data_IF_551661013095
#
_entry.id   IF_551661013095
#
_cell.length_a   1.000
_cell.length_b   1.000
_cell.length_c   1.000
_cell.angle_alpha   90.00
_cell.angle_beta   90.00
_cell.angle_gamma   90.00
#
_symmetry.space_group_name_H-M   'P 1'
#
loop_
_entity.id
_entity.type
_entity.pdbx_description
1 polymer ?
#
# COMPACT_ATOMS: atom_id res chain seq x y z
N UNK A 1 -33.99 14.97 -12.20
CA UNK A 1 -34.64 14.94 -13.55
C UNK A 1 -33.36 13.95 -14.95
N UNK A 2 -32.41 14.03 -14.13
CA UNK A 2 -31.49 13.44 -15.31
C UNK A 2 -30.78 11.85 -14.81
N UNK A 3 -31.71 11.37 -13.65
CA UNK A 3 -31.17 10.26 -12.97
C UNK A 3 -32.00 8.71 -13.31
N UNK A 4 -33.74 9.12 -13.82
CA UNK A 4 -34.50 8.08 -14.37
C UNK A 4 -34.79 7.50 -15.59
N UNK A 5 -33.65 7.80 -16.56
CA UNK A 5 -34.14 7.47 -17.93
C UNK A 5 -33.58 6.81 -18.38
N UNK A 6 -31.77 6.05 -17.42
CA UNK A 6 -30.88 4.94 -17.99
C UNK A 6 -31.36 3.85 -17.04
N UNK A 7 -32.30 3.35 -15.99
CA UNK A 7 -32.85 2.34 -15.24
C UNK A 7 -33.65 1.61 -16.10
N UNK A 8 -33.95 1.90 -17.21
CA UNK A 8 -35.27 1.17 -17.57
C UNK A 8 -34.82 0.65 -19.07
N UNK A 9 -34.10 0.30 -19.17
CA UNK A 9 -33.58 -0.37 -20.54
C UNK A 9 -32.24 -1.66 -20.27
N UNK A 10 -32.23 -2.34 -19.49
CA UNK A 10 -31.79 -3.60 -19.95
C UNK A 10 -32.18 -5.14 -19.11
N UNK A 11 -33.45 -5.15 -18.74
CA UNK A 11 -34.09 -6.21 -18.70
C UNK A 11 -34.22 -7.18 -19.64
N UNK A 12 -33.45 -8.16 -20.43
CA UNK A 12 -33.29 -9.19 -21.19
C UNK A 12 -31.91 -9.67 -21.46
N UNK A 13 -30.88 -10.41 -21.09
CA UNK A 13 -30.51 -11.60 -21.14
C UNK A 13 -29.92 -11.83 -20.43
N UNK A 14 -30.12 -13.11 -19.76
CA UNK A 14 -29.71 -13.85 -18.98
C UNK A 14 -28.41 -14.40 -20.04
N UNK A 15 -27.08 -14.19 -18.93
CA UNK A 15 -25.77 -14.90 -19.29
C UNK A 15 -25.44 -15.28 -18.06
N UNK A 16 -25.00 -16.81 -17.55
CA UNK A 16 -25.10 -17.57 -16.45
C UNK A 16 -23.06 -17.11 -16.70
N UNK A 17 -22.99 -16.30 -15.50
CA UNK A 17 -21.42 -15.63 -15.47
C UNK A 17 -21.27 -16.03 -14.16
N UNK A 18 -20.22 -17.49 -14.23
CA UNK A 18 -19.52 -17.68 -13.01
C UNK A 18 -18.89 -16.83 -12.14
N UNK A 19 -19.51 -15.99 -11.59
CA UNK A 19 -18.21 -14.99 -10.86
C UNK A 19 -17.72 -15.92 -10.02
N UNK A 20 -16.20 -16.07 -10.22
CA UNK A 20 -15.50 -16.37 -9.53
C UNK A 20 -15.04 -15.30 -9.02
N UNK A 21 -15.66 -14.96 -7.05
CA UNK A 21 -15.45 -14.66 -6.34
C UNK A 21 -14.11 -14.40 -5.52
N UNK A 22 -13.07 -13.40 -5.12
CA UNK A 22 -12.14 -13.60 -4.48
C UNK A 22 -12.31 -13.76 -2.78
N UNK A 23 -11.45 -14.51 -2.50
CA UNK A 23 -11.97 -15.46 -1.22
C UNK A 23 -12.33 -14.66 -0.38
N UNK A 24 -13.56 -14.52 0.34
CA UNK A 24 -13.95 -13.95 1.60
C UNK A 24 -13.28 -13.25 2.22
N UNK A 25 -12.01 -14.28 3.09
CA UNK A 25 -11.09 -14.54 3.86
C UNK A 25 -10.12 -13.09 3.54
N UNK A 26 -10.28 -13.04 2.03
CA UNK A 26 -9.33 -11.83 1.50
C UNK A 26 -9.75 -10.39 1.81
N UNK A 27 -11.18 -10.18 1.69
CA UNK A 27 -11.39 -8.85 1.62
C UNK A 27 -11.75 -8.11 3.24
N UNK A 28 -11.62 -8.77 4.18
CA UNK A 28 -11.98 -8.71 5.60
C UNK A 28 -10.10 -7.99 6.38
N UNK A 29 -9.24 -8.79 5.93
CA UNK A 29 -7.76 -8.54 5.92
C UNK A 29 -7.06 -7.56 4.81
N UNK A 30 -7.78 -7.11 3.78
CA UNK A 30 -7.40 -6.21 3.16
C UNK A 30 -7.84 -4.75 3.60
N UNK A 31 -8.20 -4.48 4.64
CA UNK A 31 -8.61 -3.07 4.59
C UNK A 31 -7.45 -2.65 5.20
N UNK A 32 -5.73 -1.63 5.10
CA UNK A 32 -5.52 -0.54 5.69
C UNK A 32 -6.37 0.33 6.31
N UNK A 33 -6.06 0.80 7.38
CA UNK A 33 -6.16 1.40 8.65
C UNK A 33 -7.53 2.58 7.62
N UNK A 34 -8.91 2.91 7.51
CA UNK A 34 -9.17 4.18 6.97
C UNK A 34 -8.61 5.35 8.27
N UNK A 35 -8.41 6.81 7.57
CA UNK A 35 -8.33 7.68 7.81
C UNK A 35 -9.58 8.18 9.18
N UNK A 36 -9.39 7.60 10.30
CA UNK A 36 -10.35 8.60 11.05
C UNK A 36 -10.22 8.30 12.15
N UNK A 37 -10.45 10.09 13.39
CA UNK A 37 -10.15 10.34 14.81
C UNK A 37 -11.44 10.37 15.24
N UNK A 38 -12.12 9.22 16.34
CA UNK A 38 -12.61 9.11 17.20
C UNK A 38 -13.60 10.58 17.66
N UNK A 39 -15.04 10.75 18.09
CA UNK A 39 -15.38 11.35 18.65
C UNK A 39 -15.84 10.07 19.69
N UNK A 40 -15.97 10.79 21.12
CA UNK A 40 -15.81 9.93 22.96
C UNK A 40 -17.01 8.71 22.86
N UNK A 41 -16.76 8.36 24.01
CA UNK A 41 -17.66 6.50 24.20
C UNK A 41 -18.92 6.94 24.05
N UNK A 42 -19.63 6.26 23.34
CA UNK A 42 -21.63 5.44 23.93
C UNK A 42 -21.41 4.10 24.11
N UNK A 43 -21.51 3.93 25.25
CA UNK A 43 -22.10 2.58 25.91
C UNK A 43 -22.60 1.58 24.89
N UNK A 44 -22.43 0.34 25.00
CA UNK A 44 -23.23 -0.81 24.03
C UNK A 44 -24.49 -1.27 24.16
N UNK A 45 -25.36 -1.56 23.57
CA UNK A 45 -26.51 -1.83 23.79
C UNK A 45 -26.62 -3.53 23.43
N UNK A 46 -26.23 -4.49 24.07
CA UNK A 46 -26.35 -5.93 24.00
C UNK A 46 -27.32 -6.61 23.56
N UNK A 47 -28.38 -6.61 22.40
CA UNK A 47 -29.59 -7.22 21.41
C UNK A 47 -29.25 -7.29 20.24
N UNK A 48 -28.74 -8.50 19.78
CA UNK A 48 -28.93 -9.02 18.17
C UNK A 48 -28.09 -10.38 17.92
N UNK A 49 -28.78 -11.36 17.90
CA UNK A 49 -29.24 -12.36 17.39
C UNK A 49 -28.18 -13.01 16.45
N UNK A 50 -27.83 -14.34 16.90
CA UNK A 50 -27.55 -15.16 16.46
C UNK A 50 -27.56 -16.36 15.63
N UNK A 51 -26.61 -16.99 15.81
CA UNK A 51 -26.65 -18.63 15.19
C UNK A 51 -26.79 -18.15 13.68
N UNK A 52 -25.61 -19.36 13.14
CA UNK A 52 -25.90 -21.00 12.29
C UNK A 52 -24.03 -21.31 12.38
N UNK A 53 -25.07 -23.05 12.68
CA UNK A 53 -24.03 -24.44 13.07
C UNK A 53 -23.19 -24.96 12.25
N UNK A 54 -21.99 -25.01 12.13
CA UNK A 54 -20.99 -26.81 11.67
C UNK A 54 -21.91 -27.07 10.37
N UNK A 55 -20.55 -27.44 9.48
CA UNK A 55 -20.27 -28.45 8.48
C UNK A 55 -18.82 -28.74 9.07
N UNK A 56 -18.98 -30.20 9.03
CA UNK A 56 -17.53 -30.75 9.65
C UNK A 56 -16.97 -31.76 8.54
N UNK A 57 -15.58 -31.52 7.76
CA UNK A 57 -14.82 -32.64 7.47
C UNK A 57 -14.62 -32.75 5.81
N UNK A 58 -12.84 -32.38 5.84
CA UNK A 58 -12.09 -33.54 5.38
C UNK A 58 -11.12 -32.94 4.94
N UNK A 59 -9.59 -33.66 5.83
CA UNK A 59 -8.40 -33.17 6.12
C UNK A 59 -7.75 -33.43 4.46
N UNK A 60 -7.63 -31.89 4.00
CA UNK A 60 -6.53 -32.20 2.43
C UNK A 60 -4.83 -32.18 2.99
N UNK A 61 -4.26 -33.27 3.37
CA UNK A 61 -2.84 -33.17 3.34
C UNK A 61 -2.49 -32.51 1.93
N UNK A 62 -2.10 -31.02 2.11
CA UNK A 62 -0.96 -30.50 0.49
C UNK A 62 0.40 -30.55 0.98
N UNK A 63 0.98 -31.52 0.08
CA UNK A 63 2.22 -31.99 0.21
C UNK A 63 2.81 -30.64 -0.33
N UNK A 64 3.95 -29.94 0.85
CA UNK A 64 4.88 -28.78 0.65
C UNK A 64 5.84 -29.56 -0.37
N UNK A 65 6.65 -28.99 -1.31
CA UNK A 65 7.81 -29.58 -1.82
C UNK A 65 9.18 -29.00 -1.09
N UNK A 66 10.42 -29.92 -1.22
CA UNK A 66 11.34 -28.99 -0.54
C UNK A 66 11.74 -28.14 -0.76
N UNK A 67 12.16 -27.33 0.21
CA UNK A 67 12.83 -25.82 0.24
C UNK A 67 14.52 -26.10 -0.71
N UNK A 68 14.62 -25.01 -1.78
CA UNK A 68 15.91 -24.86 -2.29
C UNK A 68 17.45 -24.38 -1.38
N UNK A 69 18.13 -24.78 -1.18
CA UNK A 69 19.08 -24.83 -0.47
C UNK A 69 20.08 -23.34 -0.15
N UNK A 70 19.86 -22.95 -1.13
CA UNK A 70 20.78 -21.26 -1.53
C UNK A 70 20.22 -20.22 -1.15
N UNK A 71 21.12 -19.57 -0.08
CA UNK A 71 20.77 -17.96 0.06
C UNK A 71 21.40 -17.55 -0.91
N UNK A 72 21.24 -17.16 -2.17
CA UNK A 72 21.74 -16.10 -3.15
C UNK A 72 21.75 -14.58 -2.92
N UNK A 73 22.78 -14.30 -2.30
CA UNK A 73 23.45 -12.87 -1.60
C UNK A 73 23.89 -11.92 -3.12
N UNK A 74 23.16 -12.03 -4.01
CA UNK A 74 23.71 -11.09 -5.33
C UNK A 74 22.89 -10.39 -5.86
N UNK A 75 23.10 -9.00 -6.03
CA UNK A 75 22.13 -8.28 -6.77
C UNK A 75 22.81 -7.96 -8.03
N UNK A 76 22.56 -8.33 -9.01
CA UNK A 76 23.15 -8.15 -10.31
C UNK A 76 23.15 -6.73 -10.94
N UNK A 77 24.22 -6.00 -11.59
CA UNK A 77 24.45 -5.09 -11.69
C UNK A 77 23.15 -3.67 -12.57
N UNK A 78 22.86 -3.04 -12.85
CA UNK A 78 22.02 -2.37 -13.58
C UNK A 78 22.97 -1.23 -14.76
N UNK A 79 22.69 -1.96 -15.95
CA UNK A 79 22.44 -2.11 -17.65
C UNK A 79 21.37 -2.06 -18.35
N UNK A 80 21.44 -0.42 -18.51
CA UNK A 80 19.81 0.19 -19.21
C UNK A 80 19.24 -1.03 -20.19
N UNK A 81 17.81 -1.63 -19.51
CA UNK A 81 16.89 -2.27 -20.50
C UNK A 81 16.53 -3.36 -19.47
N UNK A 82 15.28 -2.93 -18.47
CA UNK A 82 14.04 -3.98 -18.31
C UNK A 82 14.95 -4.21 -16.56
N UNK A 83 14.08 -4.36 -15.79
CA UNK A 83 14.86 -5.14 -14.40
C UNK A 83 14.35 -6.32 -14.69
N UNK A 84 15.71 -7.06 -14.22
CA UNK A 84 16.06 -8.50 -14.31
C UNK A 84 16.10 -8.86 -12.99
N UNK A 85 15.06 -9.43 -12.21
CA UNK A 85 15.42 -10.33 -11.32
C UNK A 85 15.76 -11.97 -11.54
N UNK A 86 16.78 -12.39 -10.97
CA UNK A 86 17.23 -13.54 -11.50
C UNK A 86 15.71 -14.75 -10.50
N UNK A 87 15.05 -15.05 -11.91
CA UNK A 87 13.71 -16.02 -11.22
C UNK A 87 14.54 -16.92 -10.95
N UNK A 88 14.14 -17.54 -9.37
CA UNK A 88 14.72 -18.81 -8.80
C UNK A 88 13.75 -19.53 -9.75
N UNK A 89 14.89 -20.91 -10.17
CA UNK A 89 14.02 -21.87 -10.81
C UNK A 89 12.95 -22.83 -10.09
N UNK A 90 12.49 -22.43 -8.70
CA UNK A 90 11.62 -23.12 -7.88
C UNK A 90 10.71 -22.31 -8.00
N UNK A 91 10.97 -20.95 -8.67
CA UNK A 91 9.68 -19.96 -8.68
C UNK A 91 9.25 -20.07 -9.76
N UNK A 92 10.08 -20.29 -10.80
CA UNK A 92 9.10 -20.39 -12.06
C UNK A 92 8.05 -21.09 -12.20
N UNK A 93 7.77 -22.66 -11.52
CA UNK A 93 6.66 -23.25 -11.42
C UNK A 93 5.23 -22.43 -11.18
N UNK A 94 5.50 -21.07 -9.99
CA UNK A 94 4.75 -20.75 -9.28
C UNK A 94 4.38 -19.10 -10.48
N UNK A 95 5.62 -18.36 -11.28
CA UNK A 95 4.91 -17.64 -12.01
C UNK A 95 3.77 -17.93 -13.19
N UNK A 96 3.48 -19.46 -13.18
CA UNK A 96 2.80 -19.99 -13.89
C UNK A 96 1.13 -19.80 -13.41
N UNK A 97 0.76 -20.28 -12.04
CA UNK A 97 0.26 -20.28 -11.02
C UNK A 97 -0.08 -18.88 -10.96
N UNK A 98 0.49 -18.01 -10.89
CA UNK A 98 0.78 -16.86 -10.37
C UNK A 98 0.14 -15.65 -11.64
N UNK A 99 0.14 -16.12 -12.98
CA UNK A 99 0.00 -15.47 -14.12
C UNK A 99 -0.97 -14.35 -14.13
N UNK A 100 -2.29 -14.42 -13.02
CA UNK A 100 -3.34 -13.61 -13.32
C UNK A 100 -2.70 -12.66 -12.52
N UNK A 101 -2.39 -12.61 -11.15
CA UNK A 101 -1.90 -11.61 -10.25
C UNK A 101 -0.65 -10.41 -10.83
N UNK A 102 0.16 -10.73 -11.79
CA UNK A 102 0.75 -9.52 -12.56
C UNK A 102 -0.22 -8.82 -13.32
N UNK A 103 -1.22 -9.39 -14.05
CA UNK A 103 -2.22 -8.63 -14.57
C UNK A 103 -3.03 -7.75 -14.10
N UNK A 104 -3.75 -8.21 -12.99
CA UNK A 104 -4.42 -7.22 -12.29
C UNK A 104 -3.50 -5.68 -11.43
N UNK A 105 -2.43 -6.36 -11.44
CA UNK A 105 -1.78 -5.48 -10.75
C UNK A 105 -1.22 -4.22 -11.82
N UNK A 106 -1.32 -4.75 -13.20
CA UNK A 106 -0.90 -4.01 -14.33
C UNK A 106 -2.15 -2.93 -14.72
N UNK A 107 -2.98 -3.30 -14.50
CA UNK A 107 -4.50 -2.69 -14.68
C UNK A 107 -4.43 -2.27 -13.87
N UNK A 108 -4.20 -2.35 -12.56
CA UNK A 108 -4.26 -1.19 -11.32
C UNK A 108 -3.18 -0.11 -11.67
N UNK A 109 -2.68 -0.36 -12.10
CA UNK A 109 -1.34 0.44 -12.60
C UNK A 109 -1.43 1.42 -13.32
N UNK A 110 -2.29 1.03 -14.83
CA UNK A 110 -3.19 1.95 -15.71
C UNK A 110 -3.67 2.77 -15.05
N UNK A 111 -4.64 1.75 -14.98
CA UNK A 111 -6.03 3.09 -14.09
C UNK A 111 -5.61 4.03 -13.61
N UNK A 112 -4.55 3.90 -12.34
CA UNK A 112 -4.19 4.69 -11.57
C UNK A 112 -3.65 6.07 -12.16
N UNK A 113 -2.95 5.95 -13.16
CA UNK A 113 -2.24 6.44 -14.25
C UNK A 113 -3.24 7.41 -14.96
N UNK A 114 -4.31 6.71 -15.64
CA UNK A 114 -5.47 7.53 -16.09
C UNK A 114 -6.09 8.59 -15.27
N UNK A 115 -6.78 7.64 -13.83
CA UNK A 115 -6.92 9.06 -12.85
C UNK A 115 -5.96 9.98 -12.53
N UNK A 116 -4.42 9.96 -12.52
CA UNK A 116 -4.12 10.87 -12.27
C UNK A 116 -3.69 12.05 -14.05
N UNK A 117 -3.91 11.22 -14.79
CA UNK A 117 -3.63 12.02 -16.00
C UNK A 117 -5.10 13.00 -16.63
N UNK A 118 -6.08 12.43 -16.08
CA UNK A 118 -7.47 13.20 -15.74
C UNK A 118 -7.10 14.41 -15.29
N UNK A 119 -7.02 14.27 -13.82
CA UNK A 119 -6.67 14.58 -12.71
C UNK A 119 -5.95 15.92 -13.01
N UNK A 120 -4.64 15.85 -13.37
CA UNK A 120 -3.37 16.57 -14.37
C UNK A 120 -4.16 17.33 -15.53
N UNK A 121 -4.70 17.30 -16.46
CA UNK A 121 -4.98 17.51 -17.71
C UNK A 121 -5.85 18.62 -17.53
N UNK A 122 -6.67 19.18 -16.55
CA UNK A 122 -7.54 20.29 -16.22
C UNK A 122 -6.54 21.56 -15.98
N UNK A 123 -6.09 22.56 -16.76
CA UNK A 123 -4.71 23.60 -17.02
C UNK A 123 -5.58 25.18 -16.75
N UNK A 124 -7.20 24.82 -17.38
CA UNK A 124 -7.58 26.07 -17.23
C UNK A 124 -8.68 26.16 -16.16
N UNK A 125 -8.80 25.09 -14.90
CA UNK A 125 -9.27 25.54 -13.76
C UNK A 125 -8.12 25.74 -12.76
N UNK A 126 -8.06 26.76 -12.44
CA UNK A 126 -6.96 27.02 -11.62
C UNK A 126 -6.59 26.13 -9.92
N UNK A 127 -7.87 25.48 -10.08
CA UNK A 127 -7.92 24.61 -8.85
C UNK A 127 -7.59 22.96 -9.10
N UNK A 128 -7.55 23.05 -10.18
CA UNK A 128 -6.85 21.64 -10.94
C UNK A 128 -5.75 21.47 -11.78
N UNK A 129 -5.09 22.63 -12.29
CA UNK A 129 -4.10 22.83 -12.89
C UNK A 129 -2.80 22.82 -12.03
N UNK A 130 -1.69 21.77 -12.65
CA UNK A 130 -1.04 21.34 -12.08
C UNK A 130 -0.04 22.52 -11.80
N UNK A 131 0.60 22.03 -10.16
CA UNK A 131 1.74 22.96 -9.80
C UNK A 131 3.19 22.47 -9.89
N UNK A 132 3.83 23.24 -9.65
CA UNK A 132 5.79 22.61 -9.60
C UNK A 132 5.88 22.74 -7.98
N UNK A 133 6.62 21.24 -7.88
CA UNK A 133 6.79 21.10 -6.70
C UNK A 133 7.71 22.28 -5.90
N UNK A 134 7.83 23.32 -5.71
CA UNK A 134 8.77 24.38 -5.30
C UNK A 134 9.25 24.23 -3.93
N UNK A 135 10.75 24.65 -3.45
CA UNK A 135 11.56 24.63 -1.95
C UNK A 135 10.25 24.36 -0.91
N UNK A 136 9.49 25.39 -0.74
CA UNK A 136 8.83 25.84 0.36
C UNK A 136 7.48 24.38 0.25
N UNK A 137 7.43 23.63 -0.47
CA UNK A 137 6.63 22.78 -0.53
C UNK A 137 7.21 21.44 -0.29
N UNK A 138 9.01 21.18 -0.52
CA UNK A 138 9.91 20.58 0.15
C UNK A 138 9.98 20.16 1.50
N UNK A 139 9.87 21.92 2.16
CA UNK A 139 10.41 21.72 3.50
C UNK A 139 9.47 21.63 4.38
N UNK A 140 8.23 22.34 3.54
CA UNK A 140 6.86 21.56 4.17
C UNK A 140 6.73 19.73 4.71
N UNK A 141 7.08 19.74 3.41
CA UNK A 141 7.01 18.14 3.26
C UNK A 141 7.72 16.96 4.33
N UNK A 142 9.02 17.23 4.57
CA UNK A 142 9.62 16.99 5.10
C UNK A 142 9.28 17.22 6.79
N UNK A 143 9.45 18.59 6.88
CA UNK A 143 8.74 19.01 8.67
C UNK A 143 7.86 18.42 8.77
N UNK A 144 6.70 17.98 8.15
CA UNK A 144 5.30 17.21 8.48
C UNK A 144 5.58 15.97 9.00
N UNK A 145 6.59 15.10 7.68
CA UNK A 145 7.06 13.76 8.22
C UNK A 145 7.46 13.70 9.25
N UNK A 146 8.78 14.91 9.62
CA UNK A 146 9.23 14.32 10.52
C UNK A 146 8.92 14.66 12.07
N UNK A 147 7.87 15.49 12.06
CA UNK A 147 6.43 15.85 13.23
C UNK A 147 5.73 14.47 13.53
N UNK A 148 5.31 13.89 12.21
CA UNK A 148 4.74 12.67 12.34
C UNK A 148 5.68 11.79 13.19
N UNK A 149 6.66 11.28 12.38
CA UNK A 149 7.76 10.82 13.16
C UNK A 149 7.96 10.78 14.56
N UNK A 150 8.44 11.71 15.12
CA UNK A 150 8.42 12.25 16.13
C UNK A 150 7.17 12.02 17.29
N UNK A 151 6.47 12.29 16.75
CA UNK A 151 4.71 11.74 17.31
C UNK A 151 4.78 9.99 17.69
N UNK A 152 5.07 9.51 16.00
CA UNK A 152 5.04 8.17 16.48
C UNK A 152 6.05 7.52 17.59
N UNK A 153 7.48 8.10 16.94
CA UNK A 153 8.15 7.43 18.17
C UNK A 153 8.08 7.91 19.55
N UNK A 154 7.13 8.84 19.89
CA UNK A 154 6.55 8.96 21.54
C UNK A 154 5.65 7.85 21.99
N UNK A 155 4.78 7.56 21.38
CA UNK A 155 3.69 7.01 21.08
C UNK A 155 3.78 5.65 21.29
N UNK A 156 5.12 4.83 19.97
CA UNK A 156 5.84 3.69 20.91
C UNK A 156 6.59 3.72 22.28
N UNK A 157 7.22 4.45 22.40
CA UNK A 157 7.59 4.81 23.65
C UNK A 157 6.51 4.36 24.98
N UNK A 158 5.83 5.46 25.07
CA UNK A 158 4.65 5.42 25.84
C UNK A 158 3.86 4.08 25.78
N UNK A 159 3.57 3.12 25.03
CA UNK A 159 2.80 1.85 24.70
C UNK A 159 3.93 0.84 24.74
N UNK A 160 5.44 1.25 24.68
CA UNK A 160 6.35 -0.36 24.98
C UNK A 160 5.97 -1.24 25.94
N UNK A 161 5.40 -1.50 27.06
CA UNK A 161 4.87 -1.94 27.71
C UNK A 161 3.26 -3.33 27.60
N UNK A 162 2.83 -2.75 26.85
CA UNK A 162 1.88 -2.61 26.07
C UNK A 162 1.92 -3.86 25.22
N UNK A 163 3.19 -3.74 24.42
CA UNK A 163 2.97 -4.69 23.32
C UNK A 163 3.71 -6.04 23.63
N UNK A 164 3.38 -6.86 23.18
CA UNK A 164 4.04 -8.16 22.78
C UNK A 164 5.13 -8.15 23.05
N UNK A 165 5.82 -9.36 23.76
CA UNK A 165 7.45 -9.76 23.40
C UNK A 165 8.02 -9.76 21.63
N UNK A 166 7.81 -9.81 20.87
CA UNK A 166 8.67 -9.40 19.46
C UNK A 166 8.10 -8.40 19.08
N UNK A 167 7.05 -7.66 19.46
CA UNK A 167 6.69 -6.22 18.76
C UNK A 167 7.15 -5.00 19.75
N UNK A 168 7.47 -5.94 21.47
CA UNK A 168 8.50 -4.38 21.74
C UNK A 168 9.82 -4.69 21.27
N UNK A 169 10.94 -5.91 21.09
CA UNK A 169 11.73 -5.70 20.18
C UNK A 169 11.95 -5.40 18.98
N UNK A 170 11.24 -5.22 18.41
CA UNK A 170 10.70 -4.24 17.11
C UNK A 170 10.45 -2.91 17.06
N UNK A 171 9.85 -2.73 18.08
CA UNK A 171 9.78 -1.35 18.64
C UNK A 171 10.93 -0.47 18.81
N UNK A 172 12.20 -1.14 19.52
CA UNK A 172 13.16 -1.07 20.84
C UNK A 172 14.26 -0.82 19.30
N UNK A 173 13.89 -1.43 18.48
CA UNK A 173 14.96 -1.42 17.35
C UNK A 173 14.52 -0.47 16.63
N UNK A 174 13.20 -0.17 16.30
CA UNK A 174 13.19 1.12 15.43
C UNK A 174 13.48 2.51 16.54
N UNK A 175 13.11 2.79 17.40
CA UNK A 175 14.01 4.01 18.27
C UNK A 175 15.46 4.03 18.28
N UNK A 176 15.92 3.01 18.41
CA UNK A 176 17.59 2.65 17.89
C UNK A 176 17.61 3.33 16.15
N UNK A 177 17.08 2.98 15.51
CA UNK A 177 17.26 3.34 13.86
C UNK A 177 16.39 4.73 13.66
N UNK A 178 15.98 5.79 14.93
CA UNK A 178 15.60 6.82 14.63
C UNK A 178 16.26 7.88 13.73
N UNK A 179 17.56 7.87 13.97
CA UNK A 179 18.75 8.91 13.52
C UNK A 179 18.41 8.47 11.86
N UNK A 180 18.82 7.43 11.64
CA UNK A 180 18.87 6.43 10.13
C UNK A 180 17.70 7.65 9.29
N UNK A 181 16.02 7.00 10.03
CA UNK A 181 15.02 7.56 9.50
C UNK A 181 14.75 8.58 9.42
N UNK A 182 15.40 9.64 10.26
CA UNK A 182 15.59 11.31 10.10
C UNK A 182 16.59 11.71 9.00
N UNK A 183 17.60 10.85 8.48
CA UNK A 183 18.31 10.94 7.66
C UNK A 183 18.05 10.51 6.56
N UNK A 184 16.89 9.48 6.13
CA UNK A 184 16.36 9.05 5.14
C UNK A 184 15.30 10.42 4.64
N UNK A 185 14.33 10.32 5.39
CA UNK A 185 13.36 11.46 5.04
C UNK A 185 13.81 13.17 5.02
N UNK A 186 15.05 13.38 5.30
CA UNK A 186 16.25 14.70 5.06
C UNK A 186 16.01 14.43 3.24
N UNK A 187 16.51 13.25 3.16
CA UNK A 187 17.24 13.24 1.42
C UNK A 187 15.77 13.64 0.03
N UNK A 188 14.73 14.26 0.57
CA UNK A 188 14.04 14.99 -0.14
C UNK A 188 14.20 16.24 -0.37
N UNK A 189 14.95 17.16 0.67
CA UNK A 189 15.98 18.14 0.89
C UNK A 189 17.01 18.19 -0.15
N UNK A 190 17.59 17.37 -0.43
CA UNK A 190 18.83 17.48 -1.38
C UNK A 190 18.67 17.99 -2.50
N UNK A 191 19.01 19.04 -2.76
CA UNK A 191 18.75 19.33 -4.04
C UNK A 191 17.37 19.99 -4.46
N UNK A 192 17.09 20.42 -5.70
CA UNK A 192 15.82 20.94 -6.59
C UNK A 192 15.21 19.64 -7.13
N UNK A 193 14.14 19.34 -6.52
CA UNK A 193 13.18 18.06 -6.95
C UNK A 193 12.00 18.22 -7.98
N UNK A 194 12.81 18.30 -9.65
CA UNK A 194 11.99 18.62 -10.63
C UNK A 194 10.72 17.74 -10.78
N UNK A 195 9.52 18.22 -9.81
CA UNK A 195 8.31 17.60 -9.62
C UNK A 195 7.10 18.56 -10.19
N UNK A 196 5.87 17.87 -10.14
CA UNK A 196 4.76 18.71 -10.33
C UNK A 196 3.58 17.96 -9.18
N UNK A 197 3.01 18.65 -8.83
CA UNK A 197 1.52 18.37 -7.70
C UNK A 197 0.27 19.02 -8.71
N UNK A 198 -0.64 17.57 -8.36
CA UNK A 198 -1.85 17.89 -8.92
C UNK A 198 -2.85 17.32 -7.77
N UNK A 199 -4.07 17.67 -7.87
CA UNK A 199 -5.17 17.09 -7.01
C UNK A 199 -4.67 15.18 -7.62
N UNK A 200 -4.62 14.76 -5.96
CA UNK A 200 -4.82 13.21 -6.49
C UNK A 200 -5.97 12.80 -5.44
N UNK A 201 -6.26 11.10 -5.26
CA UNK A 201 -6.73 10.41 -4.14
C UNK A 201 -6.27 10.92 -3.20
N UNK A 202 -5.00 10.78 -2.85
CA UNK A 202 -4.47 11.20 -1.58
C UNK A 202 -4.39 9.87 -0.32
N UNK A 203 -5.05 9.58 -0.50
CA UNK A 203 -4.82 8.23 0.35
C UNK A 203 -5.45 7.08 -0.69
N UNK A 204 -4.94 6.79 -1.35
CA UNK A 204 -5.59 5.28 -2.42
C UNK A 204 -4.32 4.65 -1.54
N UNK A 205 -5.42 3.38 -1.65
CA UNK A 205 -4.49 1.98 -1.17
C UNK A 205 -6.26 0.49 -1.92
N UNK A 206 -5.52 -0.63 -1.40
CA UNK A 206 -7.00 -1.71 -2.03
C UNK A 206 -7.96 -1.50 -1.41
N UNK A 207 -8.22 -0.78 -0.11
CA UNK A 207 -9.94 -0.43 0.27
C UNK A 207 -10.71 0.16 -0.58
N UNK A 208 -9.78 1.05 -1.27
CA UNK A 208 -10.49 2.40 -2.11
C UNK A 208 -10.26 1.80 -3.65
N UNK A 209 -10.82 0.67 -3.78
CA UNK A 209 -10.52 0.67 -5.29
C UNK A 209 -11.44 -0.91 -5.58
N UNK A 210 -12.56 -1.08 -5.61
CA UNK A 210 -13.56 -2.06 -6.36
C UNK A 210 -13.30 -2.64 -7.63
N UNK A 211 -12.63 -3.93 -8.13
CA UNK A 211 -12.91 -4.80 -8.92
C UNK A 211 -14.35 -5.26 -9.77
N UNK A 212 -14.33 -4.85 -10.54
CA UNK A 212 -15.74 -4.89 -11.74
C UNK A 212 -16.43 -6.42 -12.13
N UNK A 213 -14.57 -6.85 -12.03
CA UNK A 213 -14.78 -8.63 -13.21
C UNK A 213 -13.60 -8.72 -14.01
N UNK A 214 -13.71 -6.61 -14.44
CA UNK A 214 -13.09 -7.18 -16.12
C UNK A 214 -11.95 -5.12 -15.87
N UNK A 215 -12.42 -4.56 -14.76
CA UNK A 215 -11.56 -3.52 -14.62
C UNK A 215 -11.68 -3.06 -13.17
N UNK A 216 -11.35 -1.80 -12.78
CA UNK A 216 -11.73 -0.88 -11.44
C UNK A 216 -12.13 -0.04 -11.44
N UNK A 217 -12.84 0.16 -10.66
CA UNK A 217 -13.32 1.52 -9.94
C UNK A 217 -12.57 2.17 -8.71
N UNK A 218 -12.35 3.28 -8.60
CA UNK A 218 -11.86 4.21 -7.36
C UNK A 218 -13.10 4.84 -6.65
N UNK A 219 -13.15 4.51 -5.68
CA UNK A 219 -14.39 5.51 -4.15
C UNK A 219 -12.98 6.00 -3.67
N UNK A 220 -13.90 6.59 -2.67
CA UNK A 220 -13.73 8.12 -1.97
C UNK A 220 -12.83 8.88 -2.09
N UNK A 221 -12.74 9.82 -3.37
CA UNK A 221 -12.14 10.55 -2.99
C UNK A 221 -12.30 12.27 -2.37
N UNK A 222 -12.51 11.90 -1.15
CA UNK A 222 -12.58 12.50 0.04
C UNK A 222 -11.51 13.51 0.88
N UNK A 223 -10.43 11.94 0.68
CA UNK A 223 -9.64 12.24 0.96
C UNK A 223 -9.35 12.15 2.45
N UNK A 224 -8.22 12.38 3.32
CA UNK A 224 -8.04 11.87 4.29
C UNK A 224 -9.02 12.66 5.23
N UNK A 225 -10.07 12.30 5.67
CA UNK A 225 -11.27 12.67 6.80
C UNK A 225 -10.71 13.54 7.57
N UNK A 226 -9.53 12.98 8.20
CA UNK A 226 -8.52 13.88 9.57
C UNK A 226 -8.99 15.45 8.96
N UNK A 227 -8.18 15.81 8.01
CA UNK A 227 -7.72 17.18 7.39
C UNK A 227 -9.08 17.66 7.69
N UNK A 228 -8.57 18.94 7.55
CA UNK A 228 -9.55 20.33 7.02
C UNK A 228 -9.50 20.35 5.51
N UNK A 229 -10.90 20.65 4.92
CA UNK A 229 -11.02 20.89 4.06
C UNK A 229 -10.29 21.66 2.95
N UNK A 230 -9.65 22.30 3.33
CA UNK A 230 -8.32 22.83 2.64
C UNK A 230 -6.55 22.17 2.19
N UNK A 231 -7.08 21.37 3.52
CA UNK A 231 -5.68 20.51 3.20
C UNK A 231 -6.06 18.71 2.18
N UNK A 232 -7.23 19.03 2.35
CA UNK A 232 -7.84 17.66 1.36
C UNK A 232 -8.07 18.50 -0.33
N UNK A 233 -7.97 19.81 -0.58
CA UNK A 233 -7.61 20.19 -1.70
C UNK A 233 -6.22 20.45 -2.21
N UNK A 234 -5.46 20.45 -0.88
CA UNK A 234 -4.02 20.38 -1.69
C UNK A 234 -3.29 19.64 -2.28
N UNK A 235 -2.84 20.22 -3.43
CA UNK A 235 -2.04 19.52 -4.35
C UNK A 235 -1.11 18.91 -4.45
N UNK A 236 -0.71 17.06 -4.67
CA UNK A 236 0.16 16.74 -4.20
C UNK A 236 0.84 15.82 -5.26
N UNK A 237 2.06 15.32 -5.25
CA UNK A 237 2.96 14.27 -6.02
C UNK A 237 2.14 13.07 -5.90
N UNK A 238 1.64 12.96 -7.65
CA UNK A 238 1.46 11.51 -7.75
C UNK A 238 1.74 10.61 -6.93
N UNK A 239 3.26 10.48 -6.70
CA UNK A 239 3.75 9.11 -5.95
C UNK A 239 3.41 9.06 -4.24
N UNK A 240 2.94 10.29 -4.34
CA UNK A 240 1.81 9.71 -3.08
C UNK A 240 0.81 8.67 -3.05
N UNK A 241 0.01 8.16 -3.88
CA UNK A 241 -0.89 7.71 -3.77
C UNK A 241 -0.46 6.18 -4.64
N UNK A 242 0.94 6.40 -5.39
CA UNK A 242 1.75 5.11 -5.86
C UNK A 242 1.82 4.47 -4.68
N UNK A 243 2.89 5.46 -3.95
CA UNK A 243 3.39 4.36 -2.59
C UNK A 243 1.95 3.81 -1.47
N UNK A 244 1.50 4.57 -1.53
CA UNK A 244 0.39 4.14 -0.63
C UNK A 244 -0.56 2.47 -1.28
N UNK A 245 -0.50 2.62 -2.59
CA UNK A 245 -0.61 1.38 -3.16
C UNK A 245 0.26 0.33 -2.68
N UNK A 246 1.25 0.76 -3.00
CA UNK A 246 2.22 -0.72 -3.03
C UNK A 246 2.82 -0.92 -1.48
N UNK A 247 2.40 -0.14 -0.49
CA UNK A 247 2.12 0.03 0.97
C UNK A 247 0.95 -0.99 1.61
N UNK A 248 0.13 -0.83 0.87
CA UNK A 248 -1.16 -1.83 0.90
C UNK A 248 -1.08 -2.94 0.45
N UNK A 249 0.01 -3.33 -0.65
CA UNK A 249 0.03 -4.82 -1.29
C UNK A 249 1.41 -5.46 0.07
N UNK A 250 2.18 -4.69 0.50
CA UNK A 250 3.00 -5.02 1.65
C UNK A 250 2.14 -5.30 3.14
N UNK A 251 1.29 -4.43 3.17
CA UNK A 251 0.23 -4.64 3.99
C UNK A 251 -0.10 -5.86 4.75
N UNK A 252 -1.23 -5.90 3.33
CA UNK A 252 -1.78 -6.94 3.47
C UNK A 252 -1.07 -8.15 3.05
N UNK A 253 0.09 -8.41 2.58
CA UNK A 253 0.84 -9.90 2.72
C UNK A 253 1.19 -9.84 4.35
N UNK A 254 1.62 -8.77 4.78
CA UNK A 254 1.85 -9.25 6.40
C UNK A 254 0.52 -9.47 7.07
N UNK A 255 -0.47 -8.76 6.84
CA UNK A 255 -1.55 -9.21 7.69
C UNK A 255 -2.02 -10.71 6.94
N UNK A 256 -1.68 -11.38 6.39
CA UNK A 256 -2.03 -12.98 6.01
C UNK A 256 -0.87 -13.71 6.60
N UNK A 257 -0.35 -13.63 6.47
CA UNK A 257 0.93 -14.01 7.51
C UNK A 257 1.18 -13.75 9.09
N UNK A 258 0.86 -12.93 9.99
CA UNK A 258 0.15 -12.87 10.94
C UNK A 258 -1.31 -13.87 11.32
N UNK A 259 -2.63 -13.47 10.13
CA UNK A 259 -3.40 -14.43 10.10
C UNK A 259 -2.83 -15.97 10.69
N UNK A 260 -2.41 -15.91 9.49
CA UNK A 260 -2.04 -17.50 9.40
C UNK A 260 -0.47 -18.44 10.53
N UNK A 261 -0.54 -17.91 11.10
CA UNK A 261 0.29 -17.81 12.64
C UNK A 261 -0.72 -19.46 13.31
N UNK A 262 -1.26 -20.15 12.20
CA UNK A 262 -2.21 -21.30 13.05
C UNK A 262 -1.38 -22.65 13.69
N UNK A 263 0.20 -22.68 13.04
CA UNK A 263 1.12 -23.50 13.32
C UNK A 263 2.32 -22.72 13.57
N UNK A 264 3.42 -23.31 14.44
CA UNK A 264 4.58 -22.76 14.67
C UNK A 264 5.60 -22.92 13.95
N UNK A 265 6.29 -21.94 12.89
CA UNK A 265 6.59 -22.19 11.35
C UNK A 265 6.40 -21.99 10.47
N UNK A 266 4.96 -21.47 9.94
CA UNK A 266 4.54 -21.32 9.14
C UNK A 266 5.10 -19.87 8.44
N UNK A 267 4.72 -18.92 9.22
CA UNK A 267 5.68 -17.88 8.91
C UNK A 267 6.97 -17.61 8.60
N UNK A 268 7.66 -18.24 9.02
CA UNK A 268 9.00 -18.30 8.21
C UNK A 268 9.57 -19.05 7.50
N UNK A 269 8.46 -20.17 6.98
CA UNK A 269 8.52 -21.04 5.82
C UNK A 269 8.01 -19.65 4.41
N UNK A 270 6.94 -19.13 4.61
CA UNK A 270 6.29 -18.21 4.03
C UNK A 270 6.75 -17.05 3.46
N UNK A 271 7.33 -16.45 4.57
CA UNK A 271 7.75 -15.07 4.28
C UNK A 271 8.38 -14.32 3.29
N UNK A 272 9.52 -15.46 3.31
CA UNK A 272 10.22 -15.25 1.51
C UNK A 272 9.13 -15.15 0.22
N UNK A 273 7.84 -16.04 0.57
CA UNK A 273 6.88 -16.40 -0.81
C UNK A 273 6.22 -14.68 -0.79
N UNK A 274 5.78 -14.10 0.70
CA UNK A 274 5.12 -12.92 0.64
C UNK A 274 5.97 -11.68 -0.03
N UNK A 275 6.74 -12.19 0.23
CA UNK A 275 8.41 -10.89 0.36
C UNK A 275 8.09 -10.77 -1.45
N UNK A 276 8.33 -12.14 -2.21
CA UNK A 276 8.00 -12.61 -3.62
C UNK A 276 6.91 -12.12 -4.51
N UNK A 277 5.95 -12.03 -3.55
CA UNK A 277 4.48 -11.79 -4.03
C UNK A 277 4.32 -10.58 -4.08
N UNK A 278 4.69 -9.71 -2.86
CA UNK A 278 4.59 -8.29 -2.88
C UNK A 278 5.47 -7.28 -4.10
N UNK A 279 6.94 -7.67 -4.04
CA UNK A 279 7.30 -7.63 -4.96
C UNK A 279 6.98 -7.32 -6.59
N UNK A 280 6.61 -8.51 -7.05
CA UNK A 280 5.73 -9.03 -8.10
C UNK A 280 5.15 -8.12 -8.85
N UNK A 281 3.94 -7.87 -7.23
CA UNK A 281 2.98 -6.92 -7.33
C UNK A 281 3.21 -5.35 -7.53
N UNK A 282 3.89 -4.91 -6.80
CA UNK A 282 4.66 -3.64 -6.77
C UNK A 282 4.88 -2.99 -7.93
N UNK A 283 5.80 -4.28 -8.45
CA UNK A 283 6.72 -3.85 -9.90
C UNK A 283 5.94 -3.97 -11.00
N UNK A 284 5.07 -4.67 -11.19
CA UNK A 284 3.81 -5.05 -12.13
C UNK A 284 2.98 -3.43 -12.08
N UNK A 285 2.61 -2.96 -10.95
CA UNK A 285 1.62 -1.73 -10.80
C UNK A 285 2.47 -1.03 -11.49
N UNK A 286 3.68 -0.50 -10.76
CA UNK A 286 4.70 0.64 -11.04
C UNK A 286 5.14 0.63 -12.36
N UNK A 287 5.78 -0.40 -13.07
CA UNK A 287 5.87 -0.49 -14.86
C UNK A 287 4.71 -0.14 -15.36
N UNK A 288 3.61 -0.69 -15.27
CA UNK A 288 2.27 -0.24 -16.08
C UNK A 288 1.94 1.59 -15.93
N UNK A 289 2.12 1.57 -14.43
CA UNK A 289 1.91 3.12 -14.18
C UNK A 289 2.91 4.12 -14.92
N UNK A 290 4.10 3.70 -15.03
CA UNK A 290 5.50 4.92 -15.45
C UNK A 290 5.09 4.29 -17.18
N UNK A 291 5.18 3.34 -17.50
CA UNK A 291 4.68 3.22 -18.98
C UNK A 291 3.57 3.95 -19.49
N UNK A 292 2.04 3.62 -18.54
CA UNK A 292 1.01 4.91 -19.39
C UNK A 292 1.48 6.24 -18.72
N UNK A 293 2.72 6.64 -18.16
CA UNK A 293 2.63 8.12 -18.26
C UNK A 293 3.63 8.41 -18.49
N UNK A 294 5.01 8.16 -19.61
CA UNK A 294 5.76 8.06 -20.49
C UNK A 294 5.34 9.31 -21.05
N UNK A 295 6.54 10.22 -20.84
CA UNK A 295 6.86 11.59 -21.62
C UNK A 295 5.73 12.70 -20.79
N UNK A 296 4.61 12.37 -19.98
CA UNK A 296 4.40 13.12 -19.15
C UNK A 296 5.03 13.95 -17.74
N UNK A 297 4.51 15.16 -17.45
CA UNK A 297 5.18 15.98 -16.56
C UNK A 297 4.86 15.69 -15.10
N UNK A 298 3.76 14.86 -14.99
CA UNK A 298 3.05 14.54 -14.33
C UNK A 298 4.03 13.55 -13.19
N UNK A 299 5.07 12.84 -13.86
CA UNK A 299 5.63 12.16 -13.12
C UNK A 299 7.30 12.59 -13.29
N UNK A 300 7.97 12.64 -12.03
CA UNK A 300 9.68 12.58 -12.07
C UNK A 300 10.10 11.55 -12.82
N UNK A 301 11.37 11.68 -13.36
CA UNK A 301 12.05 10.72 -13.95
C UNK A 301 13.72 10.56 -12.99
N UNK A 302 14.24 9.48 -13.49
CA UNK A 302 15.43 8.93 -12.69
C UNK A 302 15.65 8.76 -11.18
N UNK A 303 16.38 10.15 -10.53
CA UNK A 303 16.94 9.93 -9.62
C UNK A 303 15.60 10.40 -8.71
N UNK A 304 15.08 11.67 -9.00
CA UNK A 304 14.35 12.34 -8.90
C UNK A 304 13.12 11.63 -8.29
N UNK A 305 12.59 10.92 -8.76
CA UNK A 305 11.57 9.94 -8.66
C UNK A 305 11.73 8.86 -7.62
N UNK A 306 13.03 7.99 -8.24
CA UNK A 306 13.70 7.25 -6.91
C UNK A 306 13.11 7.91 -5.18
N UNK A 307 13.64 8.99 -4.97
CA UNK A 307 13.80 9.92 -3.94
C UNK A 307 12.76 10.06 -3.26
N UNK A 308 11.62 10.55 -4.45
CA UNK A 308 10.05 11.19 -4.33
C UNK A 308 9.66 9.77 -3.72
N UNK A 309 10.14 8.51 -4.51
CA UNK A 309 9.00 7.37 -4.42
C UNK A 309 9.50 6.75 -2.67
N UNK A 310 10.70 6.71 -2.22
CA UNK A 310 11.34 6.52 -1.30
C UNK A 310 10.87 7.40 -0.22
N UNK A 311 10.61 8.38 -0.64
CA UNK A 311 9.99 9.34 0.65
C UNK A 311 8.77 9.05 0.98
N UNK A 312 7.60 8.80 0.31
CA UNK A 312 6.33 8.65 0.40
C UNK A 312 6.21 7.05 0.85
N UNK A 313 6.76 6.26 0.55
CA UNK A 313 7.15 4.66 1.24
C UNK A 313 7.22 4.77 2.61
N UNK A 314 8.36 5.54 3.24
CA UNK A 314 8.55 5.96 4.52
C UNK A 314 7.56 6.64 5.38
N UNK A 315 7.21 7.39 4.41
CA UNK A 315 5.86 8.52 5.00
C UNK A 315 4.92 7.69 5.45
N UNK A 316 4.56 7.16 4.38
CA UNK A 316 3.25 5.90 4.75
C UNK A 316 3.53 5.31 5.53
N UNK A 317 4.62 4.61 5.63
CA UNK A 317 4.47 3.11 6.83
C UNK A 317 5.25 4.05 8.53
N UNK A 318 5.48 5.14 8.11
CA UNK A 318 5.52 5.69 9.76
C UNK A 318 4.14 5.76 9.98
N UNK A 319 3.45 6.71 8.90
CA UNK A 319 2.16 7.22 9.39
C UNK A 319 0.80 5.47 10.01
N UNK A 320 1.60 4.58 9.30
CA UNK A 320 0.54 3.10 10.05
C UNK A 320 1.48 3.02 11.15
N UNK A 321 2.48 3.19 11.90
CA UNK A 321 2.76 2.51 12.89
C UNK A 321 2.18 3.76 13.84
N UNK A 322 2.37 4.89 13.98
CA UNK A 322 1.80 6.06 14.51
C UNK A 322 -0.24 5.25 14.73
N UNK A 323 -0.63 4.96 13.29
CA UNK A 323 -2.43 5.09 13.57
C UNK A 323 -2.48 3.19 14.17
N UNK A 324 -1.66 2.53 14.18
CA UNK A 324 -1.80 1.19 14.89
C UNK A 324 -1.65 1.63 16.31
N UNK A 325 -0.72 1.90 16.39
CA UNK A 325 -0.29 2.06 18.32
C UNK A 325 -1.66 2.73 18.20
N UNK A 326 -2.30 3.59 17.83
CA UNK A 326 -3.54 4.74 18.26
C UNK A 326 -5.13 3.28 18.48
N UNK A 327 -5.03 2.54 17.27
CA UNK A 327 -6.53 2.24 17.21
C UNK A 327 -6.83 0.26 17.13
N UNK A 328 -5.34 -0.21 16.70
CA UNK A 328 -4.61 -1.03 16.90
C UNK A 328 -4.06 -1.83 17.31
N UNK A 329 -2.67 -1.48 18.89
CA UNK A 329 -2.02 -1.60 18.77
C UNK A 329 -1.57 -2.85 19.08
N UNK A 330 -1.99 -3.99 18.90
CA UNK A 330 -1.41 -6.02 18.15
C UNK A 330 -1.10 -5.85 16.91
N UNK A 331 -1.34 -4.90 16.07
CA UNK A 331 -1.03 -5.05 14.56
C UNK A 331 0.14 -4.06 14.41
N UNK A 332 0.65 -3.20 15.24
CA UNK A 332 1.78 -2.89 15.37
C UNK A 332 3.26 -3.26 14.40
N UNK A 333 3.09 -4.65 14.85
CA UNK A 333 4.38 -5.29 14.20
C UNK A 333 4.02 -5.33 12.74
N UNK A 334 3.24 -5.05 11.73
CA UNK A 334 2.72 -4.95 10.04
C UNK A 334 3.46 -4.07 9.79
N UNK A 335 3.86 -3.07 10.47
CA UNK A 335 4.47 -1.27 9.75
C UNK A 335 5.73 -1.31 10.62
N UNK A 336 5.66 -1.80 11.65
CA UNK A 336 7.38 -2.21 11.93
C UNK A 336 8.41 -3.07 11.10
N UNK A 337 7.48 -3.80 11.10
CA UNK A 337 8.49 -4.51 9.88
C UNK A 337 8.51 -4.30 8.67
N UNK A 338 7.47 -3.64 7.69
CA UNK A 338 7.82 -2.90 6.69
C UNK A 338 8.85 -1.96 6.75
N UNK A 339 9.10 -0.92 7.61
CA UNK A 339 9.99 -0.16 8.50
C UNK A 339 11.08 -0.31 7.78
N UNK A 340 11.80 -1.64 8.83
CA UNK A 340 12.78 -2.55 9.11
C UNK A 340 13.30 -3.04 7.31
N UNK A 341 11.99 -3.36 6.69
CA UNK A 341 12.69 -3.68 5.39
C UNK A 341 13.15 -2.57 4.38
N UNK A 342 12.10 -1.35 4.41
CA UNK A 342 12.49 -0.14 3.99
C UNK A 342 13.62 0.38 4.34
N UNK A 343 14.41 0.13 5.49
CA UNK A 343 15.64 0.34 5.78
C UNK A 343 16.16 -0.30 5.58
N UNK A 344 16.61 -1.68 5.01
CA UNK A 344 17.70 -2.58 4.33
C UNK A 344 17.73 -2.20 2.97
N UNK A 345 16.81 -1.54 2.74
CA UNK A 345 16.82 -0.96 0.52
C UNK A 345 15.70 -1.70 0.25
N UNK A 346 14.94 -2.31 1.23
CA UNK A 346 14.09 -3.16 0.35
C UNK A 346 12.87 -2.25 0.04
N UNK A 347 12.24 -2.24 -1.72
CA UNK A 347 10.98 -1.15 -1.90
C UNK A 347 10.21 -2.63 -1.87
N UNK A 348 9.09 -2.30 -1.53
CA UNK A 348 8.32 -3.25 -1.59
C UNK A 348 7.91 -3.38 -3.20
#
# INVERSE_FOLDING_TARGET
TYFEHVLARDEARSVESTATSLPPALLSAMVPPPVSVVEGPRSPDPRELRTFESITGDEVTVAVPPLPSRRSTVVPPMGGGRWSTPVDPALGRWAALAEPLPQWAAMLGRRTADLHQVLGSESNRTEFAPVPFDVLHQQSLYQNARTLFSRALELLRQRREQLSEADRAAADWLVGQAPEIDRRLRDVMDGQLAAMRIRCHGDLHLGQVLFTGDDFVFVDFEGEPARKLSERRYKRNVLRDVAGMMRSFAYAAEAALRQRQRRRGDAEALEPWAHAWVQGLSNSFLDAYLERLDGSPLVSEGEVRERLLRFYLLDKCIYEVYYELTNRPDWVGIPLAGLRRLLAGETP
#
